data_IF_688763847660
#
_entry.id   IF_688763847660
#
_cell.length_a   1.000
_cell.length_b   1.000
_cell.length_c   1.000
_cell.angle_alpha   90.00
_cell.angle_beta   90.00
_cell.angle_gamma   90.00
#
_symmetry.space_group_name_H-M   'P 1'
#
loop_
_entity.id
_entity.type
_entity.pdbx_description
1 polymer ?
#
# COMPACT_ATOMS: atom_id res chain seq x y z
N UNK A 1 21.40 30.73 2.16
CA UNK A 1 20.55 29.34 3.34
C UNK A 1 21.37 28.77 2.63
N UNK A 2 21.91 27.90 3.95
CA UNK A 2 22.78 26.51 3.59
C UNK A 2 21.04 25.61 3.71
N UNK A 3 21.18 25.08 2.95
CA UNK A 3 20.10 23.94 2.54
C UNK A 3 21.01 23.03 3.46
N UNK A 4 20.41 22.64 4.24
CA UNK A 4 20.93 21.40 5.61
C UNK A 4 20.61 20.28 4.82
N UNK A 5 21.77 19.73 3.92
CA UNK A 5 21.48 18.46 3.09
C UNK A 5 21.59 16.76 4.22
N UNK A 6 20.67 16.98 4.81
CA UNK A 6 20.95 15.66 5.65
C UNK A 6 20.94 14.56 4.49
N UNK A 7 20.88 13.55 4.46
CA UNK A 7 20.69 12.74 3.68
C UNK A 7 19.35 11.82 4.39
N UNK A 8 18.37 11.80 3.46
CA UNK A 8 16.98 11.16 3.55
C UNK A 8 17.19 9.91 4.02
N UNK A 9 16.31 9.66 5.17
CA UNK A 9 16.59 8.45 6.07
C UNK A 9 16.31 6.95 4.51
N UNK A 10 17.49 6.27 4.62
CA UNK A 10 17.20 5.14 4.14
C UNK A 10 15.88 4.31 3.94
N UNK A 11 15.19 4.23 5.23
CA UNK A 11 14.07 3.43 5.48
C UNK A 11 12.66 5.00 5.55
N UNK A 12 11.72 4.66 4.92
CA UNK A 12 10.98 5.80 4.81
C UNK A 12 9.43 5.50 6.15
N UNK A 13 9.78 3.75 6.51
CA UNK A 13 8.73 3.21 6.93
C UNK A 13 9.06 2.31 8.02
N UNK A 14 9.17 2.19 9.25
CA UNK A 14 9.36 1.37 10.40
C UNK A 14 8.69 1.13 11.63
N UNK A 15 8.31 0.02 11.64
CA UNK A 15 7.43 -0.51 13.22
C UNK A 15 8.60 -1.48 14.18
N UNK A 16 8.30 -0.80 15.55
CA UNK A 16 8.59 -1.33 16.51
C UNK A 16 7.74 -1.42 17.98
N UNK A 17 7.92 -3.20 17.81
CA UNK A 17 7.38 -4.07 18.58
C UNK A 17 5.90 -3.95 18.15
N UNK A 18 5.00 -3.30 17.42
CA UNK A 18 3.77 -3.47 16.94
C UNK A 18 3.23 -4.26 17.39
N UNK A 19 1.76 -4.23 18.03
CA UNK A 19 0.75 -4.78 18.20
C UNK A 19 -0.27 -3.70 18.12
N UNK A 20 -1.39 -4.67 17.51
CA UNK A 20 -2.80 -4.14 17.04
C UNK A 20 -3.62 -4.78 17.50
N UNK A 21 -4.68 -3.65 18.37
CA UNK A 21 -5.87 -4.35 18.81
C UNK A 21 -7.23 -3.89 18.31
N UNK A 22 -8.24 -4.69 18.41
CA UNK A 22 -9.93 -4.40 17.92
C UNK A 22 -10.44 -4.77 19.45
N UNK A 23 -11.10 -3.82 19.92
CA UNK A 23 -11.35 -3.80 21.28
C UNK A 23 -10.39 -4.78 22.27
N UNK A 24 -10.79 -5.98 22.80
CA UNK A 24 -9.70 -6.89 23.23
C UNK A 24 -9.27 -7.75 22.57
N UNK A 25 -9.69 -8.02 21.02
CA UNK A 25 -8.90 -8.80 20.54
C UNK A 25 -7.65 -8.56 19.94
N UNK A 26 -6.30 -9.02 19.91
CA UNK A 26 -5.25 -8.66 19.61
C UNK A 26 -4.81 -9.52 17.89
N UNK A 27 -4.98 -8.52 16.83
CA UNK A 27 -4.87 -8.72 15.78
C UNK A 27 -3.92 -9.41 15.21
N UNK A 28 -2.65 -8.42 15.69
CA UNK A 28 -1.42 -8.49 14.96
C UNK A 28 -0.36 -8.47 16.43
N UNK A 29 0.88 -8.73 16.32
CA UNK A 29 1.57 -8.65 17.42
C UNK A 29 3.37 -9.12 17.49
N UNK A 30 3.90 -7.77 18.12
CA UNK A 30 5.75 -8.04 17.86
C UNK A 30 6.02 -7.57 16.57
N UNK A 31 5.55 -7.00 15.09
CA UNK A 31 5.70 -6.31 14.45
C UNK A 31 7.10 -5.35 14.50
N UNK A 32 8.13 -5.57 14.01
CA UNK A 32 9.43 -5.31 13.84
C UNK A 32 9.51 -5.12 12.25
N UNK A 33 9.68 -3.88 11.71
CA UNK A 33 9.91 -4.06 9.83
C UNK A 33 10.37 -2.85 9.71
N UNK A 34 11.67 -2.88 8.67
CA UNK A 34 11.51 -1.31 7.86
C UNK A 34 11.76 -1.56 6.61
N UNK A 35 11.00 -0.42 5.84
CA UNK A 35 10.57 -0.30 4.64
C UNK A 35 11.48 0.67 3.86
N UNK A 36 12.35 0.27 2.93
CA UNK A 36 13.21 0.90 2.08
C UNK A 36 12.54 2.20 0.98
N UNK A 37 13.15 3.67 1.44
CA UNK A 37 12.41 4.52 0.31
C UNK A 37 12.44 4.17 -1.32
N UNK A 38 11.88 4.27 -2.13
CA UNK A 38 11.08 3.84 -3.49
C UNK A 38 11.87 2.50 -3.79
N UNK A 39 11.01 1.49 -3.11
CA UNK A 39 11.02 0.06 -3.20
C UNK A 39 9.81 -0.55 -3.17
N UNK A 40 9.58 -1.55 -3.67
CA UNK A 40 8.25 -2.57 -3.37
C UNK A 40 8.81 -3.42 -2.72
N UNK A 41 7.77 -3.31 -1.55
CA UNK A 41 7.65 -3.99 -0.13
C UNK A 41 6.25 -4.85 -0.11
N UNK A 42 6.55 -5.94 -0.36
CA UNK A 42 5.26 -6.93 -0.42
C UNK A 42 4.72 -7.89 0.99
N UNK A 43 3.66 -7.75 1.36
CA UNK A 43 3.12 -8.64 2.43
C UNK A 43 2.45 -9.49 2.11
N UNK A 44 2.85 -10.90 2.35
CA UNK A 44 2.20 -12.32 1.96
C UNK A 44 1.84 -12.89 3.37
N UNK A 45 1.07 -14.12 2.40
CA UNK A 45 0.42 -14.88 4.05
C UNK A 45 -0.95 -15.37 3.60
N UNK A 46 -1.29 -15.85 4.61
CA UNK A 46 -2.45 -17.34 4.69
C UNK A 46 -3.37 -15.89 4.93
N UNK A 47 -4.96 -16.13 4.31
CA UNK A 47 -5.96 -15.23 4.71
C UNK A 47 -6.02 -15.36 6.42
N UNK A 48 -6.48 -13.99 6.72
CA UNK A 48 -6.62 -13.78 8.32
C UNK A 48 -5.52 -13.81 9.28
N UNK A 49 -4.22 -13.70 8.40
CA UNK A 49 -3.07 -13.67 9.66
C UNK A 49 -3.16 -11.98 9.50
N UNK A 50 -3.58 -11.09 9.14
CA UNK A 50 -3.20 -9.77 9.56
C UNK A 50 -2.91 -8.84 8.83
N UNK A 51 -2.75 -9.30 7.57
CA UNK A 51 -2.23 -8.65 6.51
C UNK A 51 -2.58 -6.96 6.34
N UNK A 52 -3.84 -7.25 5.87
CA UNK A 52 -4.22 -5.57 5.67
C UNK A 52 -4.68 -5.06 7.12
N UNK A 53 -4.70 -5.29 8.18
CA UNK A 53 -4.81 -4.63 9.42
C UNK A 53 -3.22 -4.29 9.47
N UNK A 54 -2.10 -4.88 9.53
CA UNK A 54 -0.69 -3.92 9.22
C UNK A 54 -0.56 -3.24 8.64
N UNK A 55 -1.27 -3.16 6.93
CA UNK A 55 -0.97 -2.29 6.04
C UNK A 55 -1.59 -1.07 6.48
N UNK A 56 -3.00 -1.17 6.86
CA UNK A 56 -4.04 0.12 7.19
C UNK A 56 -3.38 0.43 8.80
N UNK A 57 -2.20 -0.41 9.61
CA UNK A 57 -1.72 0.82 10.24
C UNK A 57 -0.54 1.64 10.25
N UNK A 58 -0.01 1.72 9.04
CA UNK A 58 1.06 2.67 8.47
C UNK A 58 0.51 4.17 7.91
N UNK A 59 -0.76 3.93 8.25
CA UNK A 59 -1.43 5.23 7.43
C UNK A 59 -2.77 5.57 8.33
N UNK A 60 -2.86 5.19 9.74
CA UNK A 60 -3.89 5.44 10.72
C UNK A 60 -5.15 5.20 10.10
N UNK A 61 -5.48 3.95 9.06
CA UNK A 61 -7.19 3.47 8.96
C UNK A 61 -7.62 2.68 10.03
N UNK A 62 -6.57 2.25 10.50
CA UNK A 62 -7.56 1.40 11.86
C UNK A 62 -8.13 2.28 12.40
N UNK A 63 -7.68 3.29 13.26
CA UNK A 63 -8.44 4.13 13.58
C UNK A 63 -10.02 4.54 13.38
N UNK A 64 -10.51 4.47 11.86
CA UNK A 64 -12.03 4.39 11.65
C UNK A 64 -12.54 3.37 12.20
N UNK A 65 -12.30 2.35 12.78
CA UNK A 65 -12.65 1.06 13.09
C UNK A 65 -12.93 1.13 14.45
N UNK A 66 -13.86 1.19 15.42
CA UNK A 66 -14.13 1.60 16.94
C UNK A 66 -13.34 0.87 17.87
N UNK A 67 -13.26 1.06 18.33
CA UNK A 67 -12.45 0.05 19.43
C UNK A 67 -10.85 -0.15 18.98
N UNK A 68 -10.54 0.67 17.97
CA UNK A 68 -8.83 0.00 17.85
C UNK A 68 -7.38 0.64 18.61
N UNK A 69 -6.60 0.13 19.10
CA UNK A 69 -5.32 0.58 19.84
C UNK A 69 -4.32 0.01 19.43
N UNK A 70 -3.25 0.75 19.21
CA UNK A 70 -2.19 0.30 18.79
C UNK A 70 -1.25 0.76 20.25
N UNK A 71 -0.33 -0.19 20.42
CA UNK A 71 1.39 -0.49 21.53
C UNK A 71 2.31 -0.54 20.51
N UNK A 72 3.30 0.02 20.82
CA UNK A 72 4.63 -0.17 20.08
C UNK A 72 4.52 1.47 19.25
N UNK A 73 5.47 1.39 18.03
CA UNK A 73 5.62 2.60 17.21
C UNK A 73 5.13 2.00 15.93
N UNK A 74 4.94 3.35 14.83
CA UNK A 74 5.11 3.33 13.36
C UNK A 74 5.76 4.29 13.50
N UNK A 75 6.99 4.43 12.80
CA UNK A 75 7.75 5.81 12.36
C UNK A 75 7.55 6.27 10.47
N UNK A 76 7.33 7.19 10.66
CA UNK A 76 7.30 7.69 9.14
C UNK A 76 8.58 8.53 8.85
N UNK A 77 9.52 8.82 8.70
CA UNK A 77 10.85 9.31 8.09
C UNK A 77 11.25 9.78 9.81
N UNK A 78 11.04 8.93 10.72
CA UNK A 78 12.02 9.34 11.66
C UNK A 78 10.85 9.50 12.71
N UNK A 79 9.44 10.07 12.73
CA UNK A 79 8.81 10.97 13.25
C UNK A 79 7.65 9.65 13.83
N UNK A 80 6.85 9.03 15.33
CA UNK A 80 5.98 8.15 15.53
C UNK A 80 4.49 8.37 14.69
N UNK A 81 3.89 8.18 13.80
CA UNK A 81 2.94 8.65 13.39
C UNK A 81 1.30 8.40 14.41
N UNK A 82 1.92 7.87 15.59
CA UNK A 82 0.75 8.30 16.34
C UNK A 82 1.13 8.54 17.57
N UNK A 83 1.84 9.40 17.46
CA UNK A 83 2.11 10.09 18.98
C UNK A 83 0.80 11.49 18.72
N UNK A 84 0.48 11.88 20.06
CA UNK A 84 -0.55 12.68 20.29
C UNK A 84 -0.55 14.30 19.60
N UNK A 85 0.16 14.69 18.93
CA UNK A 85 0.40 15.88 18.22
C UNK A 85 0.02 15.98 16.46
N UNK A 86 -0.01 14.67 16.28
CA UNK A 86 0.13 13.63 14.38
C UNK A 86 -0.76 13.95 14.43
N UNK A 87 -1.49 14.96 13.38
CA UNK A 87 -3.02 14.65 12.66
C UNK A 87 -2.73 13.67 11.16
N UNK A 88 -3.63 12.84 11.86
CA UNK A 88 -4.10 11.57 11.08
C UNK A 88 -4.26 12.09 9.35
N UNK A 89 -5.07 13.21 9.52
CA UNK A 89 -5.09 13.83 8.01
C UNK A 89 -3.89 14.40 7.29
N UNK A 90 -3.18 14.35 7.73
CA UNK A 90 -1.65 14.81 7.26
C UNK A 90 -0.85 13.45 7.19
N UNK A 91 -1.10 12.48 7.52
CA UNK A 91 -0.66 11.26 7.78
C UNK A 91 -1.36 10.41 6.16
N UNK A 92 -2.50 10.60 6.32
CA UNK A 92 -3.12 10.03 5.24
C UNK A 92 -2.33 10.76 4.01
N UNK A 93 -2.82 12.18 3.96
CA UNK A 93 -1.97 12.73 2.53
C UNK A 93 -0.74 12.26 2.21
N UNK A 94 0.67 12.72 3.07
CA UNK A 94 1.66 11.60 2.97
C UNK A 94 1.78 10.31 2.33
N UNK A 95 0.93 9.36 3.03
CA UNK A 95 0.84 7.79 2.81
C UNK A 95 -0.97 7.64 2.09
N UNK A 96 -0.58 7.47 1.04
CA UNK A 96 -2.17 7.53 0.10
C UNK A 96 -2.60 5.96 0.32
N UNK A 97 -3.53 5.29 -0.21
CA UNK A 97 -3.56 3.91 0.08
C UNK A 97 -4.93 3.40 -1.51
N UNK A 98 -4.71 2.79 -1.41
CA UNK A 98 -5.56 1.85 -2.86
C UNK A 98 -6.16 0.65 -2.53
N UNK A 99 -7.50 0.19 -2.51
CA UNK A 99 -8.22 -0.53 -1.74
C UNK A 99 -8.08 -2.05 -2.86
N UNK A 100 -8.72 -2.71 -2.25
CA UNK A 100 -8.77 -4.46 -2.93
C UNK A 100 -9.91 -4.20 -3.93
N UNK A 101 -11.12 -3.23 -3.27
CA UNK A 101 -12.09 -3.12 -4.75
C UNK A 101 -11.93 -1.72 -4.74
N UNK A 102 -11.80 -1.71 -6.27
CA UNK A 102 -11.96 -0.13 -6.81
C UNK A 102 -13.41 0.62 -6.36
N UNK A 103 -12.60 1.81 -5.96
CA UNK A 103 -13.93 2.62 -5.33
C UNK A 103 -13.52 4.02 -6.08
N UNK A 104 -13.81 3.99 -6.95
CA UNK A 104 -14.11 5.56 -7.89
C UNK A 104 -15.01 6.34 -7.24
N UNK A 105 -14.79 7.56 -7.21
CA UNK A 105 -16.17 8.64 -7.00
C UNK A 105 -16.70 8.64 -7.88
N UNK A 106 -18.54 8.47 -7.60
CA UNK A 106 -19.74 8.95 -8.70
C UNK A 106 -19.60 9.68 -9.30
N UNK A 107 -18.78 10.72 -9.94
CA UNK A 107 -17.89 11.53 -11.16
C UNK A 107 -17.17 10.88 -11.71
N UNK A 108 -17.13 12.33 -12.45
CA UNK A 108 -16.47 11.73 -14.22
C UNK A 108 -14.63 11.00 -13.76
N UNK A 109 -14.21 10.47 -14.72
CA UNK A 109 -13.45 10.12 -15.16
C UNK A 109 -12.05 11.35 -14.74
N UNK A 110 -11.99 12.98 -15.29
CA UNK A 110 -11.67 13.70 -14.37
C UNK A 110 -11.51 14.30 -13.35
N UNK A 111 -12.87 14.19 -12.50
CA UNK A 111 -13.43 14.48 -11.34
C UNK A 111 -12.68 13.97 -10.47
N UNK A 112 -12.45 12.51 -10.46
CA UNK A 112 -11.77 11.59 -9.54
C UNK A 112 -10.31 12.33 -9.27
N UNK A 113 -9.85 12.88 -10.04
CA UNK A 113 -8.52 13.36 -10.05
C UNK A 113 -8.62 14.51 -9.49
N UNK A 114 -9.24 15.38 -10.21
CA UNK A 114 -9.12 16.86 -9.62
C UNK A 114 -9.77 17.78 -9.04
N UNK A 115 -10.73 16.94 -8.30
CA UNK A 115 -11.60 16.71 -7.06
C UNK A 115 -10.58 16.81 -6.02
N UNK A 116 -9.69 15.34 -5.78
CA UNK A 116 -9.03 15.35 -4.52
C UNK A 116 -7.62 16.82 -4.68
N UNK A 117 -7.51 16.95 -5.75
CA UNK A 117 -6.23 17.97 -5.72
C UNK A 117 -7.22 18.97 -5.26
N UNK A 118 -8.14 19.60 -5.65
CA UNK A 118 -8.90 21.02 -5.19
C UNK A 118 -8.63 21.24 -3.75
N UNK A 119 -9.38 19.69 -3.15
CA UNK A 119 -9.26 19.57 -1.77
C UNK A 119 -7.95 19.90 -0.98
N UNK A 120 -6.86 19.09 -1.47
CA UNK A 120 -5.75 19.77 -1.29
C UNK A 120 -5.08 21.17 -1.34
N UNK A 121 -5.57 21.58 -2.01
CA UNK A 121 -5.21 22.53 -2.36
C UNK A 121 -4.48 23.11 -3.44
N UNK A 122 -4.32 22.38 -4.66
CA UNK A 122 -3.32 21.92 -5.80
C UNK A 122 -4.00 23.98 -6.68
N UNK A 123 -2.68 24.42 -7.02
CA UNK A 123 -2.89 25.85 -7.64
C UNK A 123 -2.37 25.76 -9.17
N UNK A 124 -1.90 24.18 -9.15
CA UNK A 124 -1.49 24.54 -10.80
C UNK A 124 -2.78 24.41 -11.82
N UNK A 125 -1.96 24.29 -13.01
CA UNK A 125 -3.06 23.68 -14.38
C UNK A 125 -3.34 22.37 -14.06
N UNK A 126 -4.88 22.32 -13.79
CA UNK A 126 -5.65 20.91 -13.27
C UNK A 126 -5.69 19.86 -14.55
N UNK A 127 -5.55 20.39 -16.08
CA UNK A 127 -5.90 19.35 -17.16
C UNK A 127 -4.52 18.55 -17.22
N UNK A 128 -3.44 19.59 -17.33
CA UNK A 128 -1.98 19.01 -16.51
C UNK A 128 -1.68 17.81 -15.99
N UNK A 129 -2.30 18.05 -14.80
CA UNK A 129 -2.23 17.44 -13.40
C UNK A 129 -2.76 16.19 -13.81
N UNK A 130 -4.42 15.99 -14.55
CA UNK A 130 -5.06 15.39 -14.69
C UNK A 130 -4.68 14.14 -15.61
N UNK A 131 -4.17 14.71 -16.69
CA UNK A 131 -3.43 14.18 -17.64
C UNK A 131 -2.18 13.37 -17.21
N UNK A 132 -1.33 14.08 -16.54
CA UNK A 132 0.17 13.36 -16.19
C UNK A 132 -0.61 12.11 -15.02
N UNK A 133 -1.28 12.14 -14.32
CA UNK A 133 -1.47 11.27 -13.14
C UNK A 133 -2.20 9.95 -14.40
N UNK A 134 -3.18 9.75 -15.00
CA UNK A 134 -4.00 8.95 -15.87
C UNK A 134 -2.31 8.32 -16.88
N UNK A 135 -1.46 9.15 -17.19
CA UNK A 135 -0.57 8.81 -17.92
C UNK A 135 0.23 7.95 -17.02
N UNK A 136 0.73 8.43 -15.98
CA UNK A 136 1.82 7.58 -14.95
C UNK A 136 0.98 6.16 -14.22
N UNK A 137 -0.52 6.43 -14.13
CA UNK A 137 -1.69 5.40 -13.88
C UNK A 137 -1.43 4.32 -15.30
N UNK A 138 -0.92 4.92 -16.46
CA UNK A 138 -0.52 3.90 -17.82
C UNK A 138 -2.43 3.77 -18.04
N UNK A 139 -3.47 5.00 -18.00
CA UNK A 139 -4.65 5.10 -18.33
C UNK A 139 -5.22 5.45 -19.51
N UNK A 140 -4.16 7.24 -19.39
CA UNK A 140 -4.42 8.26 -20.13
C UNK A 140 -5.13 7.67 -21.92
N UNK A 141 -4.57 6.78 -22.42
CA UNK A 141 -4.66 6.65 -23.91
C UNK A 141 -5.97 5.64 -24.12
N UNK A 142 -6.21 5.02 -22.86
CA UNK A 142 -7.88 4.35 -22.59
C UNK A 142 -9.12 5.06 -22.77
N UNK A 143 -8.44 6.46 -22.14
CA UNK A 143 -9.77 7.46 -21.21
C UNK A 143 -9.73 9.05 -21.98
N UNK A 144 -8.67 9.57 -22.55
CA UNK A 144 -8.67 10.70 -23.01
C UNK A 144 -10.05 11.08 -24.00
N UNK A 145 -10.18 10.11 -24.30
CA UNK A 145 -11.41 10.81 -25.00
C UNK A 145 -12.98 10.95 -24.66
N UNK A 146 -12.84 10.29 -22.72
CA UNK A 146 -14.12 9.93 -22.42
C UNK A 146 -14.00 10.73 -20.70
N UNK A 147 -13.03 11.59 -21.10
CA UNK A 147 -12.43 11.87 -19.27
C UNK A 147 -13.88 12.48 -18.55
N UNK A 148 -14.88 13.26 -19.36
CA UNK A 148 -15.96 13.35 -18.21
C UNK A 148 -16.97 12.83 -18.31
N UNK A 149 -17.25 11.35 -18.97
CA UNK A 149 -18.09 10.61 -18.58
C UNK A 149 -17.47 9.92 -17.34
N UNK A 150 -18.72 8.82 -16.36
CA UNK A 150 -18.75 8.28 -15.20
C UNK A 150 -16.73 7.36 -15.34
N UNK A 151 -16.63 8.07 -13.78
CA UNK A 151 -15.58 7.04 -13.52
C UNK A 151 -15.77 5.02 -13.21
N UNK A 152 -17.08 5.26 -13.10
CA UNK A 152 -17.84 4.13 -13.14
C UNK A 152 -18.28 3.49 -13.87
N UNK A 153 -18.54 3.93 -15.06
CA UNK A 153 -18.33 3.11 -16.24
C UNK A 153 -17.42 2.47 -17.00
N UNK A 154 -16.32 2.45 -16.83
CA UNK A 154 -15.39 2.00 -17.14
C UNK A 154 -15.07 0.70 -16.29
N UNK A 155 -14.43 -0.03 -17.33
CA UNK A 155 -14.02 -1.80 -16.69
C UNK A 155 -13.27 -1.79 -15.51
N UNK A 156 -12.92 -3.01 -14.71
CA UNK A 156 -12.63 -2.93 -13.10
C UNK A 156 -11.02 -2.89 -13.00
N UNK A 157 -10.33 -2.99 -14.27
CA UNK A 157 -8.89 -2.57 -14.21
C UNK A 157 -8.86 -1.05 -14.04
N UNK A 158 -9.56 -0.93 -15.78
CA UNK A 158 -9.36 0.75 -15.63
C UNK A 158 -9.80 1.25 -14.11
N UNK A 159 -10.96 1.09 -13.91
CA UNK A 159 -10.86 1.24 -12.39
C UNK A 159 -10.14 1.78 -11.31
N UNK A 160 -9.31 0.39 -10.87
CA UNK A 160 -8.14 0.10 -10.31
C UNK A 160 -7.09 1.22 -10.97
N UNK A 161 -6.88 1.11 -11.66
CA UNK A 161 -5.77 2.54 -12.21
C UNK A 161 -6.35 3.91 -12.04
N UNK A 162 -7.62 3.87 -12.42
CA UNK A 162 -8.01 5.48 -11.92
C UNK A 162 -8.00 5.48 -10.40
N UNK A 163 -8.23 4.67 -9.17
CA UNK A 163 -7.75 4.97 -8.26
C UNK A 163 -6.12 5.14 -7.62
N UNK A 164 -5.40 4.41 -8.67
CA UNK A 164 -4.15 4.50 -8.35
C UNK A 164 -3.80 6.00 -8.77
N UNK A 165 -4.35 6.50 -10.11
CA UNK A 165 -4.12 7.85 -10.26
C UNK A 165 -4.68 8.78 -9.55
N UNK A 166 -5.66 8.75 -8.75
CA UNK A 166 -6.35 9.32 -7.75
C UNK A 166 -5.03 9.39 -6.65
N UNK A 167 -4.93 8.24 -6.29
CA UNK A 167 -4.09 8.09 -4.98
C UNK A 167 -2.70 8.98 -5.59
N UNK A 168 -2.07 9.52 -6.79
CA UNK A 168 -0.79 9.42 -7.26
C UNK A 168 -0.62 11.12 -7.68
N UNK A 169 -2.18 11.72 -7.49
CA UNK A 169 -2.14 13.27 -7.78
C UNK A 169 -1.71 13.94 -7.10
N UNK A 170 -1.94 13.79 -5.57
CA UNK A 170 -1.49 14.58 -4.30
C UNK A 170 0.15 14.21 -4.44
N UNK A 171 1.05 13.27 -5.32
CA UNK A 171 2.06 13.20 -4.91
C UNK A 171 2.69 12.81 -3.22
N UNK A 172 2.15 11.39 -2.89
CA UNK A 172 2.21 11.08 -1.57
C UNK A 172 3.70 10.49 -1.73
N UNK A 173 4.70 10.19 -0.40
CA UNK A 173 5.74 9.80 -0.59
C UNK A 173 5.76 8.31 0.02
N UNK A 174 4.37 7.80 0.11
CA UNK A 174 4.09 6.31 0.45
C UNK A 174 2.90 5.43 -0.60
N UNK A 175 2.64 4.80 -1.02
CA UNK A 175 1.39 4.08 -1.90
C UNK A 175 1.18 2.61 -0.87
N UNK A 176 0.21 2.74 0.01
CA UNK A 176 -0.06 1.14 0.47
C UNK A 176 -1.04 0.77 -0.38
N UNK A 177 -0.93 -0.52 -1.18
CA UNK A 177 -2.04 -1.40 -2.03
C UNK A 177 -2.15 -2.32 -1.24
N UNK A 178 -3.80 -2.68 -1.23
CA UNK A 178 -4.46 -3.52 -0.39
C UNK A 178 -4.99 -4.66 -1.34
N UNK A 179 -4.51 -5.72 -1.89
CA UNK A 179 -4.54 -6.81 -2.95
C UNK A 179 -5.05 -6.05 -4.10
N UNK A 180 -4.43 -4.98 -4.39
CA UNK A 180 -4.89 -4.50 -5.65
C UNK A 180 -5.46 -4.70 -7.26
N UNK A 181 -4.78 -6.26 -7.11
CA UNK A 181 -5.47 -7.09 -8.57
C UNK A 181 -6.02 -7.93 -8.38
N UNK A 182 -6.32 -8.79 -7.03
CA UNK A 182 -7.47 -9.66 -6.51
C UNK A 182 -8.67 -10.10 -7.30
N UNK A 183 -9.22 -9.05 -7.97
CA UNK A 183 -10.50 -9.07 -8.83
C UNK A 183 -10.56 -9.27 -10.20
N UNK A 184 -9.12 -8.53 -10.54
CA UNK A 184 -8.73 -8.55 -11.82
C UNK A 184 -8.56 -9.82 -12.95
N UNK A 185 -8.36 -9.70 -14.06
CA UNK A 185 -8.08 -10.56 -15.02
C UNK A 185 -6.30 -10.67 -15.20
N UNK A 186 -5.86 -12.17 -15.64
CA UNK A 186 -4.14 -11.98 -15.89
C UNK A 186 -3.36 -10.60 -16.51
N UNK A 187 -4.19 -10.32 -17.69
CA UNK A 187 -3.74 -9.42 -18.37
C UNK A 187 -3.98 -7.86 -17.72
N UNK A 188 -4.90 -7.37 -16.78
CA UNK A 188 -5.10 -6.48 -16.03
C UNK A 188 -4.20 -6.45 -14.84
N UNK A 189 -4.03 -7.48 -14.30
CA UNK A 189 -3.31 -8.05 -13.22
C UNK A 189 -1.91 -7.45 -13.69
N UNK A 190 -1.12 -7.93 -14.80
CA UNK A 190 0.39 -7.69 -15.43
C UNK A 190 0.72 -6.37 -15.41
N UNK A 191 -0.60 -5.46 -16.01
CA UNK A 191 -0.89 -4.18 -15.75
C UNK A 191 -0.08 -3.36 -14.32
N UNK A 192 -1.24 -3.85 -13.59
CA UNK A 192 -0.26 -3.04 -12.27
C UNK A 192 0.38 -3.33 -11.58
N UNK A 193 1.10 -4.88 -11.92
CA UNK A 193 3.00 -5.15 -11.86
C UNK A 193 3.40 -4.26 -12.35
N UNK A 194 3.44 -3.98 -13.76
CA UNK A 194 4.56 -2.86 -14.65
C UNK A 194 4.34 -1.53 -14.37
N UNK A 195 2.75 -1.13 -13.88
CA UNK A 195 2.64 -0.11 -13.35
C UNK A 195 3.78 0.14 -11.83
N UNK A 196 3.15 -0.68 -11.03
CA UNK A 196 4.26 -0.83 -10.04
C UNK A 196 5.81 -0.55 -9.88
N UNK A 197 6.40 -0.88 -10.76
CA UNK A 197 7.96 -1.17 -11.46
C UNK A 197 7.92 0.18 -11.85
N UNK A 198 7.05 0.89 -12.49
CA UNK A 198 6.94 2.21 -12.91
C UNK A 198 6.79 3.39 -11.78
N UNK A 199 6.43 3.09 -10.95
CA UNK A 199 5.77 4.10 -10.11
C UNK A 199 6.64 4.23 -8.37
N UNK A 200 7.13 3.03 -8.44
CA UNK A 200 8.66 3.05 -7.43
C UNK A 200 9.72 3.53 -7.76
N UNK A 201 9.77 4.30 -8.61
CA UNK A 201 11.17 5.05 -9.26
C UNK A 201 10.79 6.50 -8.44
N UNK A 202 9.57 7.04 -7.99
CA UNK A 202 9.15 8.04 -7.50
C UNK A 202 8.15 7.64 -6.28
N UNK A 203 7.94 6.55 -5.60
CA UNK A 203 7.08 6.30 -4.53
C UNK A 203 7.28 5.04 -3.93
N UNK A 204 7.14 4.89 -2.95
CA UNK A 204 7.95 3.99 -2.18
C UNK A 204 6.40 3.13 -2.20
N UNK A 205 6.06 1.65 -2.37
CA UNK A 205 4.98 0.89 -2.83
C UNK A 205 5.03 0.03 -1.23
N UNK A 206 3.87 -0.39 -0.71
CA UNK A 206 3.78 -1.29 0.14
C UNK A 206 2.34 -2.33 0.00
N UNK A 207 2.47 -3.45 -0.64
CA UNK A 207 1.71 -4.09 -0.98
C UNK A 207 1.16 -5.41 -0.42
N UNK A 208 -0.19 -5.41 -0.30
CA UNK A 208 -0.80 -6.68 0.80
C UNK A 208 -1.18 -7.65 -0.54
N UNK A 209 -0.59 -8.88 -0.94
CA UNK A 209 -1.02 -10.05 -1.63
C UNK A 209 -1.28 -11.50 -1.28
N UNK A 210 -1.83 -12.33 -1.81
CA UNK A 210 -2.33 -13.82 -1.82
C UNK A 210 -1.79 -14.18 -2.59
N UNK A 211 -1.15 -13.41 -4.03
CA UNK A 211 -0.66 -14.30 -4.88
C UNK A 211 0.40 -14.15 -4.80
N UNK A 212 1.37 -15.46 -4.74
CA UNK A 212 2.85 -15.22 -4.53
C UNK A 212 3.67 -14.93 -5.55
N UNK A 213 3.25 -15.40 -7.10
CA UNK A 213 3.80 -14.72 -8.02
C UNK A 213 3.44 -13.58 -8.40
N UNK A 214 2.91 -12.59 -8.06
CA UNK A 214 2.78 -11.11 -7.97
C UNK A 214 3.81 -10.25 -7.40
N UNK A 215 3.66 -11.28 -5.90
CA UNK A 215 4.92 -10.68 -4.75
C UNK A 215 6.43 -11.01 -5.21
N UNK A 216 6.61 -12.12 -6.12
CA UNK A 216 8.06 -12.68 -6.35
C UNK A 216 8.15 -11.83 -7.69
N UNK A 217 7.08 -11.42 -8.59
CA UNK A 217 7.63 -10.20 -9.50
C UNK A 217 8.03 -8.90 -9.31
N UNK A 218 7.12 -8.40 -8.77
CA UNK A 218 6.53 -7.31 -8.42
C UNK A 218 7.21 -6.73 -7.33
N UNK A 219 8.13 -7.60 -6.18
CA UNK A 219 8.61 -7.11 -5.11
C UNK A 219 10.38 -6.69 -4.72
N UNK A 220 10.69 -5.77 -4.47
CA UNK A 220 12.06 -6.03 -3.96
C UNK A 220 11.83 -6.36 -2.29
N UNK A 221 11.17 -6.46 -1.42
CA UNK A 221 11.10 -7.07 -0.80
C UNK A 221 10.10 -8.02 0.12
N UNK A 222 9.94 -8.76 0.43
CA UNK A 222 9.06 -9.65 0.82
C UNK A 222 8.49 -10.34 2.30
N UNK A 223 7.40 -9.58 3.49
CA UNK A 223 7.14 -9.50 4.36
C UNK A 223 6.40 -11.26 4.05
N UNK A 224 6.53 -11.98 5.61
CA UNK A 224 5.85 -13.59 5.39
C UNK A 224 5.07 -13.31 6.53
N UNK A 225 3.87 -13.36 6.90
CA UNK A 225 2.97 -13.12 8.03
C UNK A 225 2.08 -14.25 8.17
N UNK A 226 2.22 -14.60 9.37
CA UNK A 226 1.65 -15.94 9.85
C UNK A 226 0.63 -16.01 11.04
N UNK A 227 0.01 -16.50 11.44
CA UNK A 227 -0.46 -16.44 13.00
C UNK A 227 0.50 -16.93 13.63
N UNK A 228 0.71 -16.25 14.92
CA UNK A 228 1.40 -16.76 15.78
C UNK A 228 0.90 -17.36 16.72
N UNK A 229 -0.02 -17.71 16.70
CA UNK A 229 -1.29 -18.21 18.01
C UNK A 229 -2.25 -18.64 17.04
N UNK A 230 -2.51 -20.18 16.89
CA UNK A 230 -3.47 -20.21 16.18
C UNK A 230 -4.63 -20.40 17.36
N UNK A 231 -4.70 -20.59 18.27
CA UNK A 231 -5.93 -20.25 19.04
C UNK A 231 -6.56 -19.21 19.15
N UNK A 232 -5.21 -17.77 19.68
CA UNK A 232 -5.87 -16.24 19.57
C UNK A 232 -6.04 -15.83 18.67
N UNK A 233 -5.48 -16.94 17.05
CA UNK A 233 -5.61 -15.77 15.75
C UNK A 233 -4.70 -14.67 15.13
N UNK A 234 -3.99 -14.56 16.48
CA UNK A 234 -2.70 -13.04 16.48
C UNK A 234 -2.17 -13.44 15.42
N UNK A 235 -1.78 -12.60 14.03
CA UNK A 235 -0.67 -12.47 13.36
C UNK A 235 0.77 -12.01 13.77
N UNK A 236 1.59 -12.44 13.01
CA UNK A 236 2.80 -11.61 13.46
C UNK A 236 3.39 -12.20 12.35
N UNK A 237 4.71 -10.77 11.73
CA UNK A 237 5.81 -11.27 10.30
C UNK A 237 7.33 -12.48 11.49
N UNK A 238 6.85 -13.17 10.13
CA UNK A 238 8.00 -14.51 11.02
C UNK A 238 8.68 -14.21 10.17
N UNK A 239 9.20 -13.97 8.51
CA UNK A 239 10.23 -13.52 7.93
C UNK A 239 10.04 -12.43 7.35
N UNK A 240 11.13 -11.27 7.15
CA UNK A 240 11.41 -10.30 6.01
C UNK A 240 12.75 -10.59 5.81
N UNK A 241 13.02 -9.92 4.31
CA UNK A 241 14.33 -10.12 3.68
C UNK A 241 13.81 -9.55 2.24
N UNK A 242 15.41 -9.68 1.10
CA UNK A 242 14.96 -9.23 0.32
C UNK A 242 13.76 -10.78 -0.90
N UNK A 243 13.32 -10.18 -2.08
CA UNK A 243 12.34 -10.68 -2.35
C UNK A 243 12.91 -12.27 -2.87
N UNK A 244 13.56 -12.15 -3.38
CA UNK A 244 14.19 -13.62 -3.62
C UNK A 244 14.91 -14.28 -2.83
N UNK A 245 15.56 -13.94 -1.61
CA UNK A 245 15.64 -14.85 -0.43
C UNK A 245 14.37 -15.25 -0.12
N UNK A 246 13.55 -14.54 -0.06
CA UNK A 246 11.92 -15.54 0.48
C UNK A 246 11.52 -16.57 -0.29
N UNK A 247 11.56 -16.52 -1.85
CA UNK A 247 10.87 -17.25 -2.02
C UNK A 247 12.19 -18.29 -2.81
N UNK A 248 13.18 -18.42 -2.81
CA UNK A 248 14.46 -19.52 -2.82
C UNK A 248 15.14 -20.06 -1.97
N UNK A 249 15.28 -19.38 -0.69
CA UNK A 249 16.25 -19.59 0.42
C UNK A 249 15.64 -19.25 1.79
N UNK A 250 14.37 -19.29 1.98
CA UNK A 250 13.76 -19.12 3.27
C UNK A 250 14.58 -19.03 4.45
N UNK A 251 14.68 -18.92 5.08
CA UNK A 251 15.11 -19.41 7.05
C UNK A 251 13.56 -19.90 7.60
N UNK A 252 12.74 -19.61 7.73
CA UNK A 252 11.68 -19.72 8.48
C UNK A 252 10.85 -21.01 7.72
N UNK A 253 11.41 -22.26 8.32
CA UNK A 253 10.43 -23.86 7.71
C UNK A 253 8.72 -23.30 7.29
N UNK A 254 8.16 -22.18 7.98
CA UNK A 254 7.13 -21.96 7.58
C UNK A 254 6.79 -21.20 6.68
N UNK A 255 7.69 -20.52 6.56
CA UNK A 255 7.83 -19.51 5.16
C UNK A 255 8.11 -20.78 4.04
N UNK A 256 8.83 -21.37 4.10
CA UNK A 256 9.36 -22.73 3.16
C UNK A 256 8.28 -23.41 2.35
N UNK A 257 7.00 -23.92 3.47
CA UNK A 257 5.93 -24.70 3.41
C UNK A 257 5.23 -23.82 3.00
N UNK A 258 5.23 -22.73 2.69
CA UNK A 258 3.94 -21.61 2.42
C UNK A 258 4.36 -21.17 0.94
N UNK A 259 5.89 -20.97 0.25
CA UNK A 259 5.84 -20.33 -0.82
C UNK A 259 6.02 -22.12 -2.08
N UNK A 260 5.77 -22.83 -1.43
CA UNK A 260 6.29 -24.39 -2.16
C UNK A 260 4.85 -24.98 -2.15
N UNK A 261 4.09 -24.05 -1.72
CA UNK A 261 2.59 -24.64 -1.68
C UNK A 261 1.95 -26.05 -0.67
N UNK A 262 3.48 -26.40 0.31
CA UNK A 262 3.20 -27.56 0.88
C UNK A 262 2.14 -26.89 2.09
N UNK A 263 1.51 -26.12 2.49
CA UNK A 263 0.72 -25.26 3.46
C UNK A 263 -0.47 -25.82 3.21
N UNK A 264 -0.77 -26.96 4.61
CA UNK A 264 -2.30 -27.87 4.36
C UNK A 264 -2.30 -27.69 6.04
#
# INVERSE_FOLDING_TARGET
MATNNTPEPQYVLETRDLDIYYGSFKAVTGVNMKIERNKVTAIIGPSGCGKSTLLRAFNRMNELYAGTSINGQVMFDGEDIYARDVDPVEVRYRIGMVFQKPNPFPKSIYENIAWTARIHGYKGNMDELVENSLRQAALWDEVKDKLHQSGLSISGGQQQRLCIARAISIKPEVILMDEPASALDPIATLKIEELMQELKKDYTIVIVTHNMQQAARASDYTAMMMLADRVLRCGTVIEFDETNRIFTNPKDKRTEDYVTGRFG
#
